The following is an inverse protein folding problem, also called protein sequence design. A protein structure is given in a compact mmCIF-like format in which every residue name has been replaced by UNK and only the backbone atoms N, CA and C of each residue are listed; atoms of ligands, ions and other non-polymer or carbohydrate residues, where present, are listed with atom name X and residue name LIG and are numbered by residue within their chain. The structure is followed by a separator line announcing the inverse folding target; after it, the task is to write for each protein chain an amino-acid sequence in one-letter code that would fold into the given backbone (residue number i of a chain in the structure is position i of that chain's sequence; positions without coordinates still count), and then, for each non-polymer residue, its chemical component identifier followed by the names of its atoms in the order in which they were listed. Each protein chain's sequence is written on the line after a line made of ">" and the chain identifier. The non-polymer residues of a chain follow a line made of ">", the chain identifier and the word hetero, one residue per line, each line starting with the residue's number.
data_IF_306244694992
#
_entry.id   IF_306244694992
#
_cell.length_a   1.000
_cell.length_b   1.000
_cell.length_c   1.000
_cell.angle_alpha   90.00
_cell.angle_beta   90.00
_cell.angle_gamma   90.00
#
_symmetry.space_group_name_H-M   'P 1'
#
loop_
_entity.id
_entity.type
_entity.pdbx_description
1 polymer ?
#
# COMPACT_ATOMS: atom_id res chain seq x y z
N UNK A 1 -39.13 -43.68 -28.39
CA UNK A 1 -40.87 -43.80 -28.81
C UNK A 1 -41.41 -42.23 -28.75
N UNK A 2 -41.26 -40.92 -29.33
CA UNK A 2 -41.53 -39.75 -28.81
C UNK A 2 -42.96 -40.11 -29.03
N UNK A 3 -43.61 -39.18 -28.10
CA UNK A 3 -45.00 -38.95 -28.80
C UNK A 3 -45.83 -38.15 -27.65
N UNK A 4 -45.77 -36.56 -26.87
CA UNK A 4 -46.82 -35.60 -27.43
C UNK A 4 -48.15 -35.71 -27.08
N UNK A 5 -48.67 -34.88 -26.07
CA UNK A 5 -49.84 -34.29 -26.79
C UNK A 5 -49.75 -33.00 -25.30
N UNK A 6 -50.15 -31.50 -25.92
CA UNK A 6 -50.44 -30.61 -25.51
C UNK A 6 -52.07 -30.45 -24.66
N UNK A 7 -51.66 -29.38 -23.53
CA UNK A 7 -52.63 -28.63 -22.79
C UNK A 7 -52.20 -27.42 -22.90
N UNK A 8 -52.26 -26.36 -23.24
CA UNK A 8 -52.28 -25.11 -22.90
C UNK A 8 -53.36 -25.07 -21.81
N UNK A 9 -53.24 -24.17 -21.18
CA UNK A 9 -54.07 -23.63 -19.54
C UNK A 9 -53.54 -22.49 -19.66
N UNK A 10 -53.99 -20.84 -20.03
CA UNK A 10 -53.33 -19.53 -19.86
C UNK A 10 -54.15 -19.10 -18.15
N UNK A 11 -53.33 -19.18 -17.29
CA UNK A 11 -53.85 -18.20 -15.89
C UNK A 11 -52.54 -17.21 -16.30
N UNK A 12 -52.89 -16.40 -16.40
CA UNK A 12 -52.62 -15.15 -16.69
C UNK A 12 -52.15 -14.32 -15.21
N UNK A 13 -51.55 -14.53 -14.41
CA UNK A 13 -50.96 -14.05 -13.00
C UNK A 13 -50.18 -12.99 -13.51
N UNK A 14 -50.57 -11.82 -12.84
CA UNK A 14 -49.91 -10.52 -12.95
C UNK A 14 -49.04 -10.12 -11.86
N UNK A 15 -48.28 -10.59 -12.68
CA UNK A 15 -46.65 -10.39 -11.39
C UNK A 15 -46.42 -8.91 -11.42
N UNK A 16 -46.71 -7.77 -9.73
CA UNK A 16 -46.67 -7.25 -9.63
C UNK A 16 -44.95 -6.88 -9.55
N UNK A 17 -44.34 -5.92 -10.20
CA UNK A 17 -42.97 -5.82 -10.04
C UNK A 17 -42.33 -5.34 -8.92
N UNK A 18 -42.00 -6.25 -8.29
CA UNK A 18 -41.52 -5.32 -6.89
C UNK A 18 -39.89 -4.82 -7.39
N UNK A 19 -40.58 -3.45 -7.81
CA UNK A 19 -39.13 -2.61 -7.61
C UNK A 19 -38.23 -2.82 -6.80
N UNK A 20 -37.32 -3.98 -6.39
CA UNK A 20 -36.37 -4.73 -5.59
C UNK A 20 -35.28 -3.45 -6.17
N UNK A 21 -35.39 -2.05 -5.48
CA UNK A 21 -34.01 -1.39 -4.97
C UNK A 21 -33.18 -2.21 -5.48
N UNK A 22 -32.27 -2.27 -6.74
CA UNK A 22 -31.02 -2.21 -6.71
C UNK A 22 -30.55 -1.57 -6.02
N UNK A 23 -29.63 -1.54 -5.20
CA UNK A 23 -28.45 -0.90 -3.97
C UNK A 23 -28.22 -1.30 -4.95
N UNK A 24 -27.25 -0.30 -5.29
CA UNK A 24 -25.88 -0.51 -6.37
C UNK A 24 -24.84 -0.84 -5.21
N UNK A 25 -24.57 -1.70 -5.03
CA UNK A 25 -23.27 -2.04 -4.29
C UNK A 25 -22.26 -1.29 -4.59
N UNK A 26 -22.31 -0.29 -4.02
CA UNK A 26 -20.80 0.90 -4.45
C UNK A 26 -19.58 0.05 -3.71
N UNK A 27 -18.73 -0.39 -4.83
CA UNK A 27 -17.77 -0.71 -4.64
C UNK A 27 -16.97 0.34 -4.38
N UNK A 28 -16.92 0.21 -3.31
CA UNK A 28 -16.06 1.46 -3.18
C UNK A 28 -14.51 1.11 -3.68
N UNK A 29 -13.80 2.03 -4.68
CA UNK A 29 -12.89 1.92 -5.56
C UNK A 29 -12.22 1.41 -4.58
N UNK A 30 -11.28 0.18 -4.07
CA UNK A 30 -10.47 -0.32 -3.76
C UNK A 30 -9.14 0.57 -3.60
N UNK A 31 -8.71 1.72 -3.40
CA UNK A 31 -7.78 2.71 -3.32
C UNK A 31 -6.46 1.66 -3.21
N UNK A 32 -5.98 1.71 -4.62
CA UNK A 32 -4.69 1.05 -5.13
C UNK A 32 -4.18 1.66 -4.06
N UNK A 33 -3.33 0.95 -2.81
CA UNK A 33 -2.77 2.23 -1.93
C UNK A 33 -1.47 2.13 -2.28
N UNK A 34 -1.11 3.44 -2.49
CA UNK A 34 -0.41 4.43 -3.15
C UNK A 34 1.47 4.03 -2.70
N UNK A 35 2.07 3.21 -3.10
CA UNK A 35 3.25 1.98 -2.27
C UNK A 35 4.35 3.20 -2.27
N UNK A 36 4.82 4.39 -1.56
CA UNK A 36 5.30 4.94 -1.21
C UNK A 36 6.92 4.60 -0.93
N UNK A 37 7.35 4.66 -1.99
CA UNK A 37 8.94 3.98 -2.53
C UNK A 37 9.89 5.55 -2.03
N UNK A 38 9.98 6.82 -2.14
CA UNK A 38 10.65 7.93 -1.79
C UNK A 38 10.35 8.67 -0.07
N UNK A 39 10.93 8.73 1.00
CA UNK A 39 11.01 9.34 1.59
C UNK A 39 12.11 10.21 2.17
N UNK A 40 10.86 11.49 2.84
CA UNK A 40 11.76 12.53 3.76
C UNK A 40 12.19 12.38 4.95
N UNK A 41 13.45 12.08 5.23
CA UNK A 41 14.16 12.10 6.92
C UNK A 41 13.60 13.01 7.38
N UNK A 42 13.01 13.25 8.74
CA UNK A 42 11.84 14.72 9.43
C UNK A 42 12.84 14.64 10.84
N UNK A 43 13.84 14.08 11.13
CA UNK A 43 14.54 14.02 12.48
C UNK A 43 15.21 15.17 12.40
N UNK A 44 15.22 16.03 13.25
CA UNK A 44 15.86 17.47 12.85
C UNK A 44 17.36 17.34 13.60
N UNK A 45 17.48 16.27 14.04
CA UNK A 45 18.67 16.75 14.29
C UNK A 45 19.62 15.49 13.63
N UNK A 46 19.36 14.94 12.21
CA UNK A 46 19.61 14.20 11.58
C UNK A 46 19.00 12.80 12.09
N UNK A 47 19.61 11.94 10.95
CA UNK A 47 19.12 10.24 11.19
C UNK A 47 20.11 8.97 11.17
N UNK A 48 20.46 8.67 12.19
CA UNK A 48 21.21 7.57 12.27
C UNK A 48 21.20 6.35 11.19
N UNK A 49 21.85 5.74 10.67
CA UNK A 49 22.04 4.25 9.72
C UNK A 49 22.50 3.31 10.19
N UNK A 50 21.89 2.12 10.51
CA UNK A 50 22.50 1.40 10.91
C UNK A 50 22.62 -0.32 10.12
N UNK A 51 23.77 -0.51 10.64
CA UNK A 51 23.48 -2.18 10.26
C UNK A 51 22.99 -2.83 10.96
N UNK A 52 22.21 -4.23 10.05
CA UNK A 52 21.87 -5.38 10.92
C UNK A 52 20.55 -4.51 11.74
N UNK A 53 19.27 -4.01 11.37
CA UNK A 53 18.61 -3.14 12.39
C UNK A 53 18.89 -2.78 13.56
N UNK A 54 20.15 -2.48 13.54
CA UNK A 54 20.35 -1.08 15.00
C UNK A 54 21.68 -1.99 15.89
N UNK A 55 22.18 -2.45 14.51
CA UNK A 55 23.38 -2.90 15.71
C UNK A 55 24.89 -2.36 15.81
N UNK A 56 24.94 -1.26 14.89
CA UNK A 56 25.90 -0.54 14.61
C UNK A 56 25.52 0.63 13.37
N UNK A 57 25.90 2.05 14.40
CA UNK A 57 25.84 2.94 13.59
C UNK A 57 26.97 3.41 12.10
N UNK A 58 26.60 3.57 10.92
CA UNK A 58 27.45 3.31 9.84
C UNK A 58 27.47 5.11 9.69
N UNK A 59 26.56 6.17 9.24
CA UNK A 59 26.72 7.35 8.70
C UNK A 59 25.52 7.70 9.28
N UNK A 60 25.08 9.18 9.53
CA UNK A 60 24.15 9.98 9.87
C UNK A 60 24.01 10.98 8.17
N UNK A 61 21.94 11.06 8.50
CA UNK A 61 21.81 11.29 6.90
C UNK A 61 20.94 12.65 7.40
N UNK A 62 21.16 13.81 7.07
CA UNK A 62 20.39 15.39 7.37
C UNK A 62 19.06 15.36 7.37
N UNK A 63 18.88 15.98 8.27
CA UNK A 63 17.30 16.83 7.53
C UNK A 63 16.72 17.06 6.18
N UNK A 64 15.30 16.54 6.14
CA UNK A 64 15.03 16.39 4.37
C UNK A 64 15.74 15.73 3.52
N UNK A 65 16.45 15.10 4.13
CA UNK A 65 17.25 14.03 3.04
C UNK A 65 16.46 13.04 2.81
N UNK A 66 16.94 13.16 0.84
CA UNK A 66 15.67 11.99 0.41
C UNK A 66 16.00 10.42 0.28
N UNK A 67 15.50 9.71 0.62
CA UNK A 67 15.80 7.74 1.02
C UNK A 67 13.88 7.18 0.09
N UNK A 68 14.95 6.08 -0.68
CA UNK A 68 14.03 4.89 -0.51
C UNK A 68 13.74 3.97 0.12
N UNK A 69 12.39 3.33 0.83
CA UNK A 69 12.86 2.34 1.76
C UNK A 69 12.26 0.96 0.61
N UNK A 70 13.01 0.18 0.68
CA UNK A 70 13.01 -1.30 0.14
C UNK A 70 12.42 -2.24 0.75
N UNK A 71 12.92 -1.99 2.37
CA UNK A 71 11.98 -3.05 3.03
C UNK A 71 11.89 -2.58 4.29
N UNK A 72 10.22 -3.25 5.44
CA UNK A 72 10.39 -3.15 6.42
C UNK A 72 10.62 -4.28 7.63
N UNK A 73 11.02 -3.78 8.82
CA UNK A 73 11.15 -5.04 9.64
C UNK A 73 10.34 -5.74 10.31
N UNK A 74 10.29 -6.71 10.50
CA UNK A 74 9.25 -7.60 11.14
C UNK A 74 8.42 -6.85 12.01
N UNK A 75 9.13 -6.37 13.32
CA UNK A 75 8.48 -5.68 13.99
C UNK A 75 7.97 -4.46 13.71
N UNK A 76 8.31 -3.83 12.42
CA UNK A 76 8.19 -2.78 11.93
C UNK A 76 8.71 -0.96 12.31
N UNK A 77 9.91 -1.57 12.81
CA UNK A 77 10.43 0.00 13.49
C UNK A 77 11.24 0.08 12.38
N UNK A 78 11.82 -0.37 11.90
CA UNK A 78 13.33 -0.18 11.35
C UNK A 78 12.70 -0.37 9.48
N UNK A 79 12.98 0.89 8.97
CA UNK A 79 13.12 0.36 7.76
C UNK A 79 14.78 0.29 7.24
N UNK A 80 14.75 -0.42 5.79
CA UNK A 80 15.86 -0.53 5.16
C UNK A 80 15.91 0.56 3.85
N UNK A 81 16.93 1.30 4.56
CA UNK A 81 16.77 2.15 3.32
C UNK A 81 17.68 1.95 2.28
N UNK A 82 18.07 2.62 0.97
CA UNK A 82 18.84 3.29 -0.03
C UNK A 82 18.78 4.60 -0.41
N UNK A 83 19.68 5.22 0.14
CA UNK A 83 20.62 6.15 0.01
C UNK A 83 21.98 6.86 -1.14
N UNK A 84 21.80 7.79 -1.18
CA UNK A 84 22.80 8.54 -2.08
C UNK A 84 24.13 8.83 -1.43
N UNK A 85 25.54 8.29 -0.60
CA UNK A 85 26.60 8.70 -0.04
C UNK A 85 27.43 9.68 -0.86
N UNK A 86 27.85 10.32 -0.01
CA UNK A 86 28.82 11.43 -0.35
C UNK A 86 30.06 11.65 -1.03
N UNK A 87 30.15 10.69 -2.02
CA UNK A 87 31.34 9.58 -2.73
C UNK A 87 29.91 9.37 -4.05
N UNK A 88 28.99 9.90 -4.19
CA UNK A 88 28.54 9.17 -5.35
C UNK A 88 27.34 8.11 -5.17
N UNK A 89 28.24 7.56 -4.27
CA UNK A 89 27.40 5.93 -4.51
C UNK A 89 26.25 5.58 -4.08
N UNK A 90 25.68 4.63 -4.01
CA UNK A 90 24.39 4.01 -3.16
C UNK A 90 24.90 3.66 -1.84
N UNK A 91 24.26 3.64 -0.77
CA UNK A 91 24.15 3.48 0.47
C UNK A 91 23.15 2.25 0.92
N UNK A 92 23.29 1.68 1.81
CA UNK A 92 22.43 0.58 2.34
C UNK A 92 22.41 0.78 4.06
N UNK A 93 21.21 0.83 4.61
CA UNK A 93 20.95 0.62 5.87
C UNK A 93 20.14 0.71 6.53
N UNK A 94 19.56 0.50 7.62
CA UNK A 94 18.68 0.62 8.54
C UNK A 94 18.38 1.85 9.48
N UNK A 95 17.08 2.63 9.24
CA UNK A 95 17.15 3.44 10.00
C UNK A 95 15.45 3.35 11.03
N UNK A 96 15.14 4.09 12.15
CA UNK A 96 13.89 4.20 12.57
C UNK A 96 12.75 4.62 11.74
N UNK A 97 12.11 3.92 11.32
CA UNK A 97 11.04 4.26 10.52
C UNK A 97 9.95 5.53 11.09
N UNK A 98 9.80 5.62 12.29
CA UNK A 98 8.95 7.11 12.47
C UNK A 98 9.84 8.71 12.39
N UNK A 99 10.48 8.24 11.58
CA UNK A 99 11.64 9.35 11.18
C UNK A 99 11.51 9.56 9.63
N UNK A 100 10.51 9.09 9.07
CA UNK A 100 10.65 8.81 7.66
C UNK A 100 8.76 8.95 7.52
N UNK A 101 9.16 10.07 5.93
CA UNK A 101 7.70 10.51 6.06
C UNK A 101 7.73 10.42 5.24
N UNK A 102 6.28 9.77 3.85
CA UNK A 102 6.44 9.65 2.24
C UNK A 102 6.47 10.76 1.48
N UNK A 103 7.31 10.79 0.86
CA UNK A 103 7.73 12.23 -0.08
C UNK A 103 7.20 11.71 -1.70
N UNK A 104 6.15 12.58 -2.32
CA UNK A 104 5.90 12.12 -3.73
C UNK A 104 5.88 13.64 -4.23
N UNK A 105 6.37 14.20 -5.18
CA UNK A 105 7.01 15.40 -6.31
C UNK A 105 5.92 15.43 -7.08
#
# INVERSE_FOLDING_TARGET
>A
MKKLISKLAMLSLGFTVSLMAVETTQIKPVQAQRLCYSYRVTRPNGLYVYINGGSQIITTLPYNNIVNVNGISADGYWAKIQYLRVDGQMGYGWVAREFLECYQE
#
